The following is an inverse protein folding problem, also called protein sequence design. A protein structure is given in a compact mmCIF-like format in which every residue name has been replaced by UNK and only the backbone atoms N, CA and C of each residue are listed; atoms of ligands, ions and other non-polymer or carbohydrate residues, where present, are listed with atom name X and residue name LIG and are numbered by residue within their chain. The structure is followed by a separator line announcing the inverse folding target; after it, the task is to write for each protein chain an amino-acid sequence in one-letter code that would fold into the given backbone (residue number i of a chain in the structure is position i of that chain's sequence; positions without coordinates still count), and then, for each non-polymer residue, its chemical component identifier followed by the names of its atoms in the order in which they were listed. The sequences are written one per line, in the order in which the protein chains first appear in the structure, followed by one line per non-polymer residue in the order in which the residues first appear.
data_IF_683610079572
#
_entry.id   IF_683610079572
#
_cell.length_a   1.000
_cell.length_b   1.000
_cell.length_c   1.000
_cell.angle_alpha   90.00
_cell.angle_beta   90.00
_cell.angle_gamma   90.00
#
_symmetry.space_group_name_H-M   'P 1'
#
loop_
_entity.id
_entity.type
_entity.pdbx_description
1 polymer ?
#
# COMPACT_ATOMS: atom_id res chain seq x y z
N UNK A 1 2.55 -25.98 -6.08
CA UNK A 1 2.94 -24.90 -5.42
C UNK A 1 1.88 -23.87 -5.57
N UNK A 2 1.66 -23.08 -4.42
CA UNK A 2 0.67 -21.92 -4.98
C UNK A 2 1.01 -20.89 -5.69
N UNK A 3 0.55 -20.84 -6.56
CA UNK A 3 0.61 -19.70 -7.55
C UNK A 3 -0.15 -18.59 -7.22
N UNK A 4 0.93 -17.49 -7.11
CA UNK A 4 -0.12 -16.14 -6.84
C UNK A 4 0.61 -14.97 -7.94
N UNK A 5 -0.79 -14.06 -8.34
CA UNK A 5 -0.29 -12.96 -9.21
C UNK A 5 -0.05 -11.50 -8.17
N UNK A 6 0.40 -10.86 -8.29
CA UNK A 6 0.64 -9.87 -7.81
C UNK A 6 0.55 -8.48 -8.85
N UNK A 7 -0.71 -7.40 -8.63
CA UNK A 7 -0.76 -6.54 -9.60
C UNK A 7 -0.23 -5.10 -8.57
N UNK A 8 0.49 -4.69 -8.99
CA UNK A 8 1.18 -3.15 -8.10
C UNK A 8 1.00 -2.24 -8.80
N UNK A 9 0.22 -1.73 -7.76
CA UNK A 9 0.31 0.07 -8.45
C UNK A 9 1.91 0.71 -7.22
N UNK A 10 1.97 1.62 -7.82
CA UNK A 10 3.38 2.50 -7.85
C UNK A 10 2.82 3.92 -8.28
N UNK A 11 3.91 4.86 -7.63
CA UNK A 11 3.90 6.23 -7.64
C UNK A 11 4.88 7.29 -7.11
N UNK A 12 5.39 7.86 -7.90
CA UNK A 12 6.08 8.81 -7.51
C UNK A 12 6.44 9.94 -8.49
N UNK A 13 6.17 11.34 -8.06
CA UNK A 13 5.96 12.55 -8.73
C UNK A 13 6.89 12.49 -9.73
N UNK A 14 8.47 11.90 -9.45
CA UNK A 14 9.22 12.07 -10.63
C UNK A 14 9.61 10.98 -11.55
N UNK A 15 8.50 9.91 -11.56
CA UNK A 15 9.08 8.56 -12.31
C UNK A 15 9.82 7.50 -11.90
N UNK A 16 10.15 8.04 -10.40
CA UNK A 16 11.59 6.63 -10.46
C UNK A 16 11.05 5.98 -9.51
N UNK A 17 11.68 4.64 -10.05
CA UNK A 17 12.02 3.42 -9.16
C UNK A 17 12.56 3.32 -8.00
N UNK A 18 12.39 3.64 -6.88
CA UNK A 18 13.42 3.86 -6.29
C UNK A 18 13.63 2.57 -5.41
N UNK A 19 14.79 2.33 -4.39
CA UNK A 19 15.45 1.45 -3.99
C UNK A 19 14.15 0.96 -2.77
N UNK A 20 13.42 1.29 -2.30
CA UNK A 20 12.33 1.00 -2.00
C UNK A 20 11.19 0.32 -2.57
N UNK A 21 11.06 0.84 -3.13
CA UNK A 21 9.77 0.09 -4.70
C UNK A 21 10.55 -1.46 -5.25
N UNK A 22 11.73 -0.69 -5.35
CA UNK A 22 12.71 -2.34 -5.99
C UNK A 22 12.94 -3.62 -4.74
N UNK A 23 12.88 -2.89 -3.64
CA UNK A 23 13.29 -4.10 -2.36
C UNK A 23 11.77 -4.51 -1.96
N UNK A 24 10.54 -3.92 -2.37
CA UNK A 24 9.14 -4.66 -2.08
C UNK A 24 8.85 -5.38 -3.62
N UNK A 25 8.95 -4.84 -4.64
CA UNK A 25 8.38 -5.77 -5.44
C UNK A 25 9.85 -6.71 -5.47
N UNK A 26 11.03 -6.84 -5.24
CA UNK A 26 11.73 -8.34 -5.45
C UNK A 26 11.58 -8.83 -4.32
N UNK A 27 10.86 -8.39 -2.88
CA UNK A 27 10.14 -9.87 -1.98
C UNK A 27 8.54 -10.25 -2.82
N UNK A 28 8.30 -9.79 -3.48
CA UNK A 28 6.64 -10.13 -3.62
C UNK A 28 7.20 -11.25 -5.14
N UNK A 29 8.24 -10.94 -5.97
CA UNK A 29 8.34 -12.14 -6.83
C UNK A 29 9.02 -13.54 -6.59
N UNK A 30 9.43 -13.41 -5.46
CA UNK A 30 10.30 -14.60 -4.61
C UNK A 30 8.55 -15.50 -4.23
N UNK A 31 7.48 -14.95 -4.25
CA UNK A 31 6.44 -15.25 -3.64
C UNK A 31 5.33 -15.53 -5.00
N UNK A 32 5.41 -15.41 -5.99
CA UNK A 32 4.65 -15.32 -7.08
C UNK A 32 5.13 -14.51 -8.30
N UNK A 33 4.36 -14.38 -9.40
CA UNK A 33 4.28 -13.71 -10.21
C UNK A 33 4.06 -11.57 -9.92
N UNK A 34 4.43 -10.78 -11.01
CA UNK A 34 4.17 -9.51 -10.25
C UNK A 34 4.39 -8.82 -11.43
N UNK A 35 2.75 -8.42 -11.47
CA UNK A 35 2.52 -7.34 -12.83
C UNK A 35 2.67 -5.81 -12.15
N UNK A 36 3.45 -4.87 -12.63
CA UNK A 36 3.65 -3.55 -12.01
C UNK A 36 2.89 -2.65 -12.96
N UNK A 37 2.08 -1.57 -12.24
CA UNK A 37 1.63 -0.42 -12.93
C UNK A 37 2.27 0.91 -12.32
N UNK A 38 2.44 1.95 -13.00
CA UNK A 38 2.54 3.21 -12.13
C UNK A 38 1.71 4.22 -12.84
N UNK A 39 1.29 5.05 -11.86
CA UNK A 39 0.28 6.40 -11.98
C UNK A 39 1.49 7.64 -11.99
N UNK A 40 2.37 7.16 -12.82
CA UNK A 40 3.51 7.90 -12.90
C UNK A 40 4.09 8.06 -14.47
N UNK A 41 4.98 9.10 -15.14
CA UNK A 41 5.57 9.37 -16.41
C UNK A 41 6.79 8.84 -15.84
N UNK A 42 6.91 7.55 -16.64
CA UNK A 42 8.67 6.97 -15.80
C UNK A 42 9.11 6.98 -17.30
N UNK A 43 10.90 7.08 -17.24
CA UNK A 43 11.76 7.11 -17.94
C UNK A 43 11.75 5.48 -18.43
N UNK A 44 11.48 5.06 -19.27
CA UNK A 44 11.66 3.42 -19.48
C UNK A 44 13.00 2.80 -19.11
N UNK A 45 14.08 3.72 -18.35
CA UNK A 45 15.39 3.09 -17.70
C UNK A 45 14.74 2.97 -16.34
N UNK A 46 14.02 3.57 -15.87
CA UNK A 46 13.26 3.58 -14.07
C UNK A 46 12.85 1.57 -14.52
N UNK A 47 11.84 1.52 -15.68
CA UNK A 47 11.29 -0.33 -15.14
C UNK A 47 12.82 -1.24 -15.62
N UNK A 48 14.24 -1.17 -16.58
CA UNK A 48 14.80 -1.47 -16.28
C UNK A 48 15.39 -2.50 -15.39
N UNK A 49 15.20 -1.19 -14.21
CA UNK A 49 15.42 -1.92 -12.79
C UNK A 49 14.53 -2.55 -12.13
N UNK A 50 13.31 -3.22 -12.91
CA UNK A 50 12.36 -3.55 -12.16
C UNK A 50 12.34 -5.33 -13.13
N UNK A 51 12.98 -5.28 -14.46
CA UNK A 51 12.43 -6.56 -15.29
C UNK A 51 12.94 -7.44 -14.36
N UNK A 52 14.13 -7.77 -13.44
CA UNK A 52 14.30 -9.42 -12.94
C UNK A 52 13.24 -9.68 -11.91
N UNK A 53 12.59 -8.75 -12.10
CA UNK A 53 11.61 -9.39 -10.80
C UNK A 53 9.41 -9.17 -11.09
N UNK A 54 9.53 -8.40 -12.34
CA UNK A 54 8.25 -8.58 -13.02
C UNK A 54 8.10 -9.56 -14.22
N UNK A 55 6.90 -10.01 -14.45
CA UNK A 55 6.63 -10.08 -15.32
C UNK A 55 6.36 -8.96 -16.60
N UNK A 56 5.73 -7.50 -15.93
CA UNK A 56 5.32 -6.62 -16.86
C UNK A 56 5.73 -5.64 -16.06
N UNK A 57 6.11 -4.60 -16.58
CA UNK A 57 6.59 -3.06 -15.67
C UNK A 57 6.06 -2.02 -16.77
N UNK A 58 5.09 -1.12 -16.20
CA UNK A 58 4.73 0.08 -17.24
C UNK A 58 4.16 1.40 -16.28
N UNK A 59 4.20 2.41 -16.89
CA UNK A 59 3.63 3.73 -16.74
C UNK A 59 3.37 4.95 -17.26
N UNK A 60 2.28 5.67 -17.15
CA UNK A 60 2.28 6.45 -17.58
C UNK A 60 0.84 7.53 -16.58
N UNK A 61 0.75 8.91 -16.73
CA UNK A 61 -0.09 9.40 -15.65
C UNK A 61 -1.66 9.19 -16.29
N UNK A 62 -2.40 9.02 -15.13
CA UNK A 62 -3.31 8.49 -15.47
C UNK A 62 -4.57 9.00 -14.85
N UNK A 63 -4.47 9.38 -13.58
CA UNK A 63 -5.04 10.40 -12.69
C UNK A 63 -6.16 9.70 -11.92
N UNK A 64 -6.21 8.18 -12.33
CA UNK A 64 -7.24 7.23 -11.49
C UNK A 64 -6.52 6.33 -10.66
N UNK A 65 -5.71 7.00 -9.63
CA UNK A 65 -4.77 6.98 -8.85
C UNK A 65 -4.07 5.37 -8.79
N UNK A 66 -4.01 4.43 -7.39
CA UNK A 66 -3.69 3.23 -7.06
C UNK A 66 -4.58 2.19 -8.04
N UNK A 67 -5.97 2.11 -8.19
CA UNK A 67 -7.24 1.82 -8.73
C UNK A 67 -7.01 1.60 -9.91
N UNK A 68 -6.81 2.49 -10.35
CA UNK A 68 -6.19 2.60 -12.41
C UNK A 68 -5.25 1.63 -12.50
N UNK A 69 -3.57 1.64 -11.72
CA UNK A 69 -3.20 1.27 -12.22
C UNK A 69 -3.30 -0.49 -11.77
N UNK A 70 -3.79 -0.92 -10.97
CA UNK A 70 -4.57 -2.58 -10.81
C UNK A 70 -5.47 -2.41 -12.19
N UNK A 71 -6.04 -1.58 -12.24
CA UNK A 71 -7.09 -1.98 -13.79
C UNK A 71 -6.34 -1.99 -14.91
N UNK A 72 -4.94 -1.64 -15.25
CA UNK A 72 -4.28 -1.68 -16.41
C UNK A 72 -3.60 -3.19 -15.79
N UNK A 73 -3.27 -3.25 -14.76
CA UNK A 73 -2.07 -4.47 -14.35
C UNK A 73 -3.18 -5.79 -14.86
N UNK A 74 -4.69 -5.47 -14.53
CA UNK A 74 -5.54 -6.52 -14.05
C UNK A 74 -5.52 -6.70 -15.70
N UNK A 75 -6.14 -5.83 -16.77
CA UNK A 75 -6.47 -5.79 -18.03
C UNK A 75 -4.78 -6.95 -18.42
N UNK A 76 -3.66 -6.34 -18.85
CA UNK A 76 -2.57 -6.75 -19.15
C UNK A 76 -2.60 -8.50 -18.79
N UNK A 77 -2.86 -8.71 -17.39
CA UNK A 77 -3.29 -10.05 -17.13
C UNK A 77 -3.68 -10.78 -17.42
N UNK A 78 -5.35 -10.36 -17.80
CA UNK A 78 -6.28 -11.13 -18.40
C UNK A 78 -6.02 -11.48 -19.78
N UNK A 79 -5.00 -10.43 -20.50
CA UNK A 79 -4.66 -10.47 -22.31
C UNK A 79 -3.66 -11.19 -22.53
N UNK A 80 -2.62 -11.33 -21.69
CA UNK A 80 -1.60 -12.24 -21.64
C UNK A 80 -1.08 -13.35 -20.31
N UNK A 81 -1.78 -13.93 -19.36
CA UNK A 81 -1.95 -14.51 -18.90
C UNK A 81 -3.50 -15.41 -18.87
N UNK A 82 -3.41 -16.87 -18.64
CA UNK A 82 -4.35 -17.85 -17.64
C UNK A 82 -4.22 -17.57 -16.79
N UNK A 83 -5.17 -16.86 -16.60
CA UNK A 83 -5.82 -16.42 -14.70
C UNK A 83 -6.75 -17.49 -14.06
N UNK A 84 -6.79 -18.48 -14.55
CA UNK A 84 -7.19 -19.85 -13.96
C UNK A 84 -6.58 -20.75 -13.25
N UNK A 85 -5.19 -20.39 -14.08
CA UNK A 85 -4.22 -21.13 -13.00
C UNK A 85 -3.37 -20.42 -11.74
N UNK A 86 -3.91 -19.29 -11.60
CA UNK A 86 -3.20 -18.63 -10.22
C UNK A 86 -4.69 -19.20 -9.05
N UNK A 87 -3.53 -19.74 -8.13
CA UNK A 87 -4.77 -19.78 -6.56
C UNK A 87 -5.42 -18.39 -6.58
N UNK A 88 -4.40 -17.31 -6.21
CA UNK A 88 -4.89 -16.26 -5.78
C UNK A 88 -4.14 -15.10 -6.57
N UNK A 89 -4.98 -13.70 -6.59
CA UNK A 89 -4.76 -12.51 -7.40
C UNK A 89 -5.09 -11.36 -6.07
N UNK A 90 -3.40 -11.03 -6.02
CA UNK A 90 -3.58 -9.61 -5.36
C UNK A 90 -3.41 -8.35 -5.51
N UNK A 91 -4.28 -7.20 -5.17
CA UNK A 91 -3.59 -5.63 -5.34
C UNK A 91 -2.83 -5.20 -4.13
N UNK A 92 -2.09 -4.72 -4.41
CA UNK A 92 -0.68 -4.01 -3.58
C UNK A 92 -0.42 -2.96 -4.16
N UNK A 93 0.16 -1.62 -3.10
CA UNK A 93 0.94 -0.45 -3.62
C UNK A 93 2.26 -0.24 -2.86
N UNK A 94 2.55 0.65 -3.25
CA UNK A 94 3.96 1.66 -2.73
C UNK A 94 3.55 2.62 -1.74
N UNK A 95 2.39 3.09 -1.11
CA UNK A 95 1.83 4.12 -0.21
C UNK A 95 2.37 3.46 1.10
N UNK A 96 2.87 2.25 1.60
CA UNK A 96 3.82 1.64 2.72
C UNK A 96 5.34 1.56 2.33
N UNK A 97 6.13 1.68 3.61
CA UNK A 97 7.41 1.23 3.08
C UNK A 97 7.63 -0.51 3.53
N UNK A 98 8.03 -1.54 2.89
CA UNK A 98 8.28 -2.29 3.67
C UNK A 98 9.12 -3.55 2.14
N UNK A 99 8.78 -5.16 2.83
CA UNK A 99 8.53 -5.95 3.89
C UNK A 99 9.03 -5.38 4.40
N UNK A 100 8.74 -5.24 6.11
CA UNK A 100 9.74 -4.96 7.29
C UNK A 100 9.72 -6.18 7.71
N UNK A 101 9.18 -7.67 8.07
CA UNK A 101 9.01 -8.98 8.16
C UNK A 101 8.98 -9.35 6.96
N UNK A 102 9.03 -11.58 7.00
CA UNK A 102 8.71 -12.01 5.76
C UNK A 102 7.27 -12.29 4.89
N UNK A 103 7.14 -11.60 4.11
CA UNK A 103 5.55 -11.98 3.00
C UNK A 103 4.74 -13.18 3.45
N UNK A 104 5.86 -14.39 3.43
CA UNK A 104 5.71 -15.71 2.87
C UNK A 104 4.17 -16.78 4.03
N UNK A 105 4.69 -15.97 5.14
CA UNK A 105 4.21 -16.37 6.29
C UNK A 105 2.21 -15.21 6.51
N UNK A 106 2.35 -14.28 6.33
CA UNK A 106 1.68 -13.21 5.95
C UNK A 106 0.58 -13.66 5.02
N UNK A 107 0.76 -13.81 4.01
CA UNK A 107 0.44 -14.90 3.04
C UNK A 107 -0.70 -16.03 2.87
N UNK A 108 0.12 -16.94 3.49
CA UNK A 108 -0.22 -17.97 4.13
C UNK A 108 -1.11 -17.64 5.23
N UNK A 109 -0.98 -17.24 5.91
CA UNK A 109 -2.16 -16.94 6.88
C UNK A 109 -3.51 -16.55 6.36
N UNK A 110 -3.65 -15.64 5.12
CA UNK A 110 -4.42 -14.64 4.46
C UNK A 110 -5.28 -16.33 4.09
N UNK A 111 -4.37 -16.41 2.97
CA UNK A 111 -4.37 -17.75 2.10
C UNK A 111 -5.03 -18.85 2.74
N UNK A 112 -5.00 -19.11 4.04
CA UNK A 112 -5.20 -20.38 5.04
C UNK A 112 -6.89 -19.57 5.34
N UNK A 113 -7.85 -18.73 5.32
CA UNK A 113 -9.04 -18.42 5.91
C UNK A 113 -9.86 -18.63 4.42
N UNK A 114 -11.07 -19.32 5.14
CA UNK A 114 -11.45 -19.65 4.34
C UNK A 114 -12.84 -18.34 3.58
N UNK A 115 -12.39 -17.50 3.63
CA UNK A 115 -13.27 -16.62 2.92
C UNK A 115 -12.67 -15.97 1.29
N UNK A 116 -13.43 -15.40 0.31
CA UNK A 116 -13.31 -15.28 -0.55
C UNK A 116 -12.09 -13.99 -1.16
N UNK A 117 -12.00 -13.23 -0.52
CA UNK A 117 -11.01 -11.59 -0.18
C UNK A 117 -10.56 -11.82 0.78
N UNK A 118 -9.50 -11.19 1.04
CA UNK A 118 -8.39 -10.99 2.64
C UNK A 118 -8.11 -10.01 2.41
N UNK A 119 -7.14 -8.92 3.44
CA UNK A 119 -6.09 -7.96 3.33
C UNK A 119 -5.72 -8.10 4.54
N UNK A 120 -4.76 -7.23 4.72
CA UNK A 120 -3.81 -7.17 5.97
C UNK A 120 -4.56 -6.25 6.80
N UNK A 121 -4.82 -5.32 6.29
CA UNK A 121 -5.82 -4.16 7.59
C UNK A 121 -7.93 -4.30 7.30
N UNK A 122 -8.17 -4.38 8.38
CA UNK A 122 -9.96 -4.07 8.41
C UNK A 122 -9.99 -2.40 8.74
N UNK A 123 -10.17 -1.80 8.35
CA UNK A 123 -10.40 -0.43 8.20
C UNK A 123 -12.10 -0.42 9.00
N UNK A 124 -11.90 0.30 10.37
CA UNK A 124 -13.67 -0.03 11.15
C UNK A 124 -14.46 1.03 11.17
N UNK A 125 -14.77 1.82 10.28
CA UNK A 125 -15.24 3.05 10.67
C UNK A 125 -16.55 2.75 10.42
N UNK A 126 -17.22 3.16 10.95
CA UNK A 126 -18.58 2.37 11.78
C UNK A 126 -19.69 1.90 10.57
N UNK A 127 -19.59 2.79 9.41
CA UNK A 127 -20.94 2.62 8.36
C UNK A 127 -20.39 2.14 7.74
N UNK A 128 -19.16 1.60 7.01
CA UNK A 128 -18.67 0.63 6.13
C UNK A 128 -17.16 -0.07 6.37
N UNK A 129 -17.43 -0.91 7.12
CA UNK A 129 -16.13 -1.85 7.08
C UNK A 129 -15.87 -2.37 6.10
N UNK A 130 -14.22 -2.21 5.91
CA UNK A 130 -13.85 -2.59 4.26
C UNK A 130 -12.31 -2.70 4.56
N UNK A 131 -11.95 -3.49 3.49
CA UNK A 131 -10.28 -3.44 3.88
C UNK A 131 -9.78 -2.27 3.10
N UNK A 132 -8.59 -2.51 3.68
CA UNK A 132 -7.93 -1.09 3.16
C UNK A 132 -7.17 -2.14 1.73
N UNK A 133 -7.39 -1.13 0.60
CA UNK A 133 -6.92 -1.07 -1.17
C UNK A 133 -5.41 -1.21 -1.22
N UNK A 134 -4.48 -1.26 -0.24
CA UNK A 134 -3.03 -1.05 -0.48
C UNK A 134 -2.62 -2.60 0.01
N UNK A 135 -3.57 -3.52 0.57
CA UNK A 135 -3.09 -4.61 0.71
C UNK A 135 -4.29 -5.58 0.53
N UNK A 136 -4.44 -6.40 -0.81
CA UNK A 136 -5.77 -7.13 -0.77
C UNK A 136 -5.05 -8.22 -1.69
N UNK A 137 -5.88 -9.81 -1.27
CA UNK A 137 -5.55 -10.29 -1.84
C UNK A 137 -6.94 -11.57 -2.03
N UNK A 138 -7.34 -12.11 -3.44
CA UNK A 138 -8.53 -12.63 -3.81
C UNK A 138 -8.76 -13.98 -3.99
N UNK A 139 -9.54 -14.60 -3.94
CA UNK A 139 -9.78 -16.15 -4.27
C UNK A 139 -10.25 -16.12 -6.22
N UNK A 140 -10.34 -17.06 -6.25
CA UNK A 140 -10.78 -17.34 -8.41
C UNK A 140 -12.59 -17.24 -7.86
N UNK A 141 -13.05 -17.23 -6.65
CA UNK A 141 -14.45 -16.67 -6.62
C UNK A 141 -14.86 -15.46 -6.67
N UNK A 142 -13.41 -14.88 -6.70
CA UNK A 142 -13.75 -13.12 -6.66
C UNK A 142 -12.91 -12.83 -7.92
N UNK A 143 -11.81 -12.92 -8.56
CA UNK A 143 -10.95 -12.20 -9.89
C UNK A 143 -11.07 -12.81 -10.73
N UNK A 144 -11.90 -14.09 -11.00
CA UNK A 144 -12.19 -14.87 -12.05
C UNK A 144 -14.01 -14.33 -12.42
N UNK A 145 -14.65 -14.04 -11.52
CA UNK A 145 -15.99 -13.36 -11.61
C UNK A 145 -16.49 -12.08 -11.79
N UNK A 146 -17.57 -12.05 -13.08
CA UNK A 146 -17.95 -10.48 -14.01
C UNK A 146 -18.06 -9.56 -13.28
N UNK A 147 -18.45 -9.33 -12.09
CA UNK A 147 -18.68 -8.29 -11.55
C UNK A 147 -17.26 -7.78 -11.31
N UNK A 148 -16.21 -8.42 -10.81
CA UNK A 148 -15.04 -8.36 -10.66
C UNK A 148 -14.50 -7.39 -11.84
N UNK A 149 -14.37 -8.45 -13.08
CA UNK A 149 -13.90 -7.48 -14.58
C UNK A 149 -14.86 -6.03 -14.48
N UNK A 150 -16.07 -6.42 -14.15
CA UNK A 150 -16.96 -4.74 -14.33
C UNK A 150 -16.03 -3.96 -13.90
N UNK A 151 -16.09 -4.13 -12.18
CA UNK A 151 -16.02 -3.36 -11.26
C UNK A 151 -14.43 -2.86 -11.40
N UNK A 152 -13.27 -3.74 -11.98
CA UNK A 152 -11.85 -3.25 -12.33
C UNK A 152 -12.20 -2.43 -13.48
N UNK A 153 -12.50 -3.06 -14.74
CA UNK A 153 -12.42 -2.12 -16.13
C UNK A 153 -13.28 -0.82 -16.18
N UNK A 154 -13.99 -0.56 -14.87
CA UNK A 154 -15.02 0.73 -14.90
C UNK A 154 -14.40 1.46 -13.79
N UNK A 155 -13.20 1.19 -13.75
CA UNK A 155 -12.46 2.52 -12.81
C UNK A 155 -12.16 3.42 -13.75
N UNK A 156 -12.66 4.96 -13.37
CA UNK A 156 -12.38 6.13 -13.77
C UNK A 156 -11.61 7.22 -13.04
N UNK A 157 -11.23 7.97 -13.23
CA UNK A 157 -10.47 9.54 -12.34
C UNK A 157 -12.08 10.01 -11.88
N UNK A 158 -11.63 10.44 -10.76
CA UNK A 158 -12.54 10.86 -9.63
C UNK A 158 -12.45 12.49 -9.26
N UNK A 159 -12.59 13.28 -9.37
CA UNK A 159 -12.62 14.34 -8.28
C UNK A 159 -12.02 14.55 -7.47
N UNK A 160 -12.24 13.84 -6.52
CA UNK A 160 -11.21 13.61 -5.38
C UNK A 160 -10.98 12.21 -4.41
N UNK A 161 -9.88 12.81 -3.80
CA UNK A 161 -8.84 11.46 -3.39
C UNK A 161 -10.07 10.63 -2.12
N UNK A 162 -10.61 11.63 -1.85
CA UNK A 162 -11.96 11.19 -1.15
C UNK A 162 -13.42 10.40 -1.59
N UNK A 163 -13.72 10.77 -2.82
CA UNK A 163 -14.63 9.81 -3.81
C UNK A 163 -13.79 8.58 -4.06
N UNK A 164 -12.18 8.19 -4.10
CA UNK A 164 -11.77 7.48 -4.55
C UNK A 164 -11.62 6.15 -3.43
N UNK A 165 -11.19 6.71 -2.34
CA UNK A 165 -11.80 6.05 -1.08
C UNK A 165 -13.20 5.09 -1.03
N UNK A 166 -13.84 6.16 -1.11
CA UNK A 166 -15.52 5.68 -0.94
C UNK A 166 -16.27 4.57 -2.36
N UNK A 167 -15.65 4.89 -3.49
CA UNK A 167 -16.58 4.35 -4.58
C UNK A 167 -15.22 3.30 -4.84
N UNK A 168 -14.08 3.06 -5.00
CA UNK A 168 -13.52 1.92 -5.06
C UNK A 168 -12.96 0.50 -3.62
N UNK A 169 -12.00 1.89 -2.31
CA UNK A 169 -12.04 1.27 -1.57
C UNK A 169 -13.28 0.21 -0.79
N UNK A 170 -14.08 1.05 -0.43
CA UNK A 170 -15.39 0.71 -0.08
C UNK A 170 -16.33 -0.16 -1.05
N UNK A 171 -16.19 0.11 -2.37
CA UNK A 171 -17.19 -0.51 -3.38
C UNK A 171 -16.68 -2.29 -3.45
N UNK A 172 -15.17 -1.79 -3.51
CA UNK A 172 -14.88 -3.34 -3.59
C UNK A 172 -15.01 -4.63 -2.58
N UNK A 173 -15.19 -4.20 -1.25
CA UNK A 173 -15.33 -5.00 -0.12
C UNK A 173 -16.92 -5.84 0.10
N UNK A 174 -17.62 -4.27 -0.36
CA UNK A 174 -18.99 -4.24 -0.74
C UNK A 174 -19.26 -4.95 -1.64
N UNK A 175 -19.26 -4.90 -2.82
CA UNK A 175 -19.43 -5.72 -4.14
C UNK A 175 -19.11 -7.46 -3.58
N UNK A 176 -17.69 -7.70 -2.91
CA UNK A 176 -17.90 -8.98 -2.58
C UNK A 176 -18.94 -9.69 -1.78
N UNK A 177 -19.62 -8.61 -0.66
CA UNK A 177 -21.02 -9.16 -0.05
C UNK A 177 -21.70 -8.93 -0.79
N UNK A 178 -22.28 -8.37 -1.68
CA UNK A 178 -23.35 -8.29 -2.63
C UNK A 178 -23.33 -9.57 -3.35
N UNK A 179 -22.17 -9.81 -3.33
CA UNK A 179 -21.97 -11.43 -4.71
C UNK A 179 -22.08 -12.45 -3.78
N UNK A 180 -22.30 -12.25 -2.41
CA UNK A 180 -22.51 -13.60 -1.76
C UNK A 180 -21.07 -13.91 -1.08
N UNK A 181 -20.40 -13.29 -1.35
CA UNK A 181 -18.42 -13.52 -1.00
C UNK A 181 -18.27 -13.27 0.78
N UNK A 182 -17.65 -13.90 1.42
CA UNK A 182 -16.69 -13.52 2.64
C UNK A 182 -15.51 -12.95 2.39
N UNK A 183 -15.30 -11.66 3.65
CA UNK A 183 -14.34 -11.25 3.35
C UNK A 183 -12.99 -11.29 5.45
N UNK A 184 -11.64 -11.19 5.17
CA UNK A 184 -11.39 -11.20 6.49
C UNK A 184 -9.93 -10.13 6.10
N UNK A 185 -9.45 -9.88 7.53
CA UNK A 185 -8.22 -8.92 7.67
C UNK A 185 -7.21 -9.59 8.85
N UNK A 186 -6.03 -9.58 8.69
CA UNK A 186 -4.88 -9.88 9.71
C UNK A 186 -5.01 -8.78 10.95
N UNK A 187 -5.32 -7.51 10.37
CA UNK A 187 -5.07 -7.03 11.11
C UNK A 187 -6.72 -5.78 11.43
N UNK A 188 -6.88 -5.45 12.77
CA UNK A 188 -8.04 -4.46 12.50
C UNK A 188 -7.12 -3.04 13.42
N UNK A 189 -7.34 -2.01 12.56
CA UNK A 189 -7.45 -0.75 12.51
C UNK A 189 -8.35 0.12 12.96
N UNK A 190 -8.54 0.74 13.97
CA UNK A 190 -9.30 1.72 14.66
C UNK A 190 -9.05 3.07 13.95
N UNK A 191 -9.73 3.50 13.39
CA UNK A 191 -9.69 5.06 12.41
C UNK A 191 -8.20 5.12 11.66
N UNK A 192 -8.03 6.19 12.59
CA UNK A 192 -6.39 6.36 11.94
C UNK A 192 -5.25 5.87 12.60
N UNK A 193 -5.44 4.89 13.41
CA UNK A 193 -4.10 3.96 14.02
C UNK A 193 -3.46 3.30 13.52
N UNK A 194 -3.72 2.99 12.48
CA UNK A 194 -2.21 2.47 11.19
C UNK A 194 -1.36 3.99 10.54
N UNK A 195 -1.84 5.11 11.04
CA UNK A 195 -1.42 6.00 10.36
C UNK A 195 -0.25 6.83 11.30
N UNK A 196 -0.91 6.69 12.88
CA UNK A 196 -0.56 7.16 13.90
C UNK A 196 0.08 6.76 14.94
N UNK A 197 -0.05 5.11 15.31
CA UNK A 197 0.72 4.26 15.84
C UNK A 197 1.93 2.95 15.51
N UNK A 198 2.47 3.61 14.17
CA UNK A 198 4.11 3.27 13.72
C UNK A 198 4.66 2.14 14.65
N UNK A 199 5.17 2.71 15.84
CA UNK A 199 6.11 1.74 16.77
C UNK A 199 4.76 0.26 17.46
N UNK A 200 3.52 0.75 17.51
CA UNK A 200 2.41 -0.32 17.84
C UNK A 200 2.89 -1.18 17.00
N UNK A 201 2.11 -0.87 15.30
CA UNK A 201 1.40 -1.56 14.63
C UNK A 201 3.30 -2.64 14.45
N UNK A 202 4.17 -2.25 14.37
CA UNK A 202 5.65 -2.63 14.58
C UNK A 202 6.06 -3.89 15.59
N UNK A 203 5.12 -3.57 16.59
CA UNK A 203 5.58 -4.92 17.57
C UNK A 203 4.36 -5.76 17.62
N UNK A 204 3.11 -5.49 17.30
CA UNK A 204 2.39 -6.64 16.35
C UNK A 204 2.99 -7.18 15.09
N UNK A 205 4.20 -7.20 14.62
CA UNK A 205 4.58 -7.70 13.73
C UNK A 205 3.55 -6.96 12.63
N UNK A 206 3.47 -6.06 12.35
CA UNK A 206 3.11 -5.83 10.95
C UNK A 206 4.38 -5.71 9.67
N UNK A 207 4.03 -5.95 8.99
CA UNK A 207 4.71 -6.26 7.88
C UNK A 207 5.36 -4.93 7.03
N UNK A 208 4.26 -3.79 7.32
CA UNK A 208 4.49 -2.73 6.73
C UNK A 208 3.90 -1.14 7.49
N UNK A 209 4.56 -0.18 7.03
CA UNK A 209 5.13 1.17 7.64
C UNK A 209 4.54 2.11 6.81
N UNK A 210 3.05 2.81 6.85
CA UNK A 210 2.49 4.01 5.82
C UNK A 210 3.87 5.50 5.57
N UNK A 211 3.91 5.32 4.14
CA UNK A 211 4.92 6.48 3.96
C UNK A 211 4.47 7.96 4.57
N UNK A 212 3.15 8.06 4.80
CA UNK A 212 2.63 9.41 4.83
C UNK A 212 3.12 9.50 6.70
N UNK A 213 3.02 8.83 7.16
CA UNK A 213 4.00 8.38 8.75
C UNK A 213 4.80 9.33 9.15
N UNK A 214 5.42 9.89 8.02
CA UNK A 214 6.76 10.57 8.11
C UNK A 214 6.49 12.44 8.36
N UNK A 215 5.00 12.19 7.74
CA UNK A 215 4.32 13.69 7.71
C UNK A 215 3.38 14.12 8.81
N UNK A 216 2.67 12.99 9.32
CA UNK A 216 1.85 13.09 10.11
C UNK A 216 1.88 13.77 11.21
N UNK A 217 0.82 14.66 11.64
CA UNK A 217 1.27 15.87 12.70
C UNK A 217 2.47 16.67 12.68
N UNK A 218 2.63 16.78 11.36
CA UNK A 218 3.83 17.56 11.21
C UNK A 218 5.02 16.86 11.89
N UNK A 219 5.10 15.87 11.78
CA UNK A 219 6.24 14.82 11.56
C UNK A 219 6.43 14.57 13.39
N UNK A 220 5.93 14.57 14.26
CA UNK A 220 5.74 13.85 15.47
C UNK A 220 5.53 12.75 15.63
N UNK A 221 5.72 11.94 14.59
CA UNK A 221 5.63 10.72 14.94
C UNK A 221 7.20 9.71 14.93
N UNK A 222 8.09 10.85 14.41
CA UNK A 222 9.66 10.52 14.17
C UNK A 222 10.35 9.73 14.97
N UNK A 223 10.37 9.93 17.00
CA UNK A 223 10.78 9.06 17.47
C UNK A 223 10.33 7.46 17.67
N UNK A 224 9.00 7.42 17.01
CA UNK A 224 8.27 5.85 16.85
C UNK A 224 8.92 5.63 15.09
N UNK A 225 9.32 6.52 14.11
CA UNK A 225 10.22 5.72 12.76
C UNK A 225 11.27 5.58 13.20
N UNK A 226 11.75 6.43 14.08
CA UNK A 226 13.61 6.32 14.47
C UNK A 226 13.22 4.63 15.22
N UNK A 227 12.76 4.55 15.79
CA UNK A 227 12.04 3.01 16.50
C UNK A 227 12.18 2.04 15.61
N UNK A 228 11.50 2.17 14.76
CA UNK A 228 11.49 1.10 13.30
C UNK A 228 12.16 0.71 13.02
N UNK A 229 13.55 2.21 12.31
CA UNK A 229 14.42 2.29 11.65
C UNK A 229 15.72 1.41 12.39
N UNK A 230 15.96 1.66 13.58
CA UNK A 230 17.06 1.14 14.56
C UNK A 230 16.83 -0.54 14.27
N UNK A 231 15.50 -1.27 13.99
CA UNK A 231 15.40 -2.70 14.37
C UNK A 231 15.06 -3.15 12.87
N UNK A 232 15.05 -2.46 11.43
CA UNK A 232 14.74 -2.82 10.20
C UNK A 232 16.14 -2.91 9.33
N UNK A 233 16.17 -4.33 8.86
CA UNK A 233 17.65 -4.14 8.43
C UNK A 233 18.09 -3.45 7.45
N UNK A 234 19.49 -2.82 7.79
CA UNK A 234 20.10 -2.44 6.54
C UNK A 234 19.92 -1.85 5.27
N UNK A 235 19.72 -2.88 4.55
CA UNK A 235 19.58 -2.43 3.02
C UNK A 235 17.90 -1.47 3.28
N UNK A 236 16.84 -2.01 3.95
CA UNK A 236 15.72 -1.66 4.11
C UNK A 236 15.42 0.07 4.59
N UNK A 237 16.01 -0.36 5.45
CA UNK A 237 16.40 1.12 6.45
C UNK A 237 16.91 2.43 5.43
N UNK A 238 18.18 1.63 4.77
CA UNK A 238 18.48 2.58 3.71
C UNK A 238 17.70 3.72 2.99
N UNK A 239 17.22 2.38 2.46
CA UNK A 239 16.22 2.70 1.10
C UNK A 239 14.70 3.61 1.40
N UNK A 240 14.36 3.18 2.62
CA UNK A 240 13.14 3.86 3.44
C UNK A 240 13.80 5.41 3.69
N UNK A 241 15.12 5.77 4.26
CA UNK A 241 15.63 7.21 4.41
C UNK A 241 15.63 7.98 3.33
N UNK A 242 16.77 7.30 2.24
CA UNK A 242 16.51 7.82 1.19
C UNK A 242 15.31 7.94 0.07
N UNK A 243 14.41 7.52 0.18
CA UNK A 243 13.10 7.63 -0.20
C UNK A 243 12.39 8.99 0.35
N UNK A 244 12.30 8.91 1.38
CA UNK A 244 12.11 9.87 2.71
C UNK A 244 12.67 11.71 2.64
N UNK A 245 13.85 11.09 2.48
CA UNK A 245 14.76 12.66 2.23
C UNK A 245 14.39 13.05 0.98
N UNK A 246 14.32 12.54 -0.46
CA UNK A 246 13.92 12.95 -1.59
C UNK A 246 12.66 13.39 -1.39
N UNK A 247 11.25 12.49 -1.23
CA UNK A 247 10.38 13.66 -0.95
C UNK A 247 10.07 14.47 -0.21
N UNK A 248 10.62 14.58 1.16
CA UNK A 248 10.45 15.31 2.14
C UNK A 248 10.93 16.44 2.54
N UNK A 249 12.60 16.26 2.06
CA UNK A 249 13.25 16.80 2.03
C UNK A 249 14.79 16.07 3.40
N UNK A 250 15.99 16.48 2.91
CA UNK A 250 16.87 15.81 3.90
C UNK A 250 16.71 16.75 5.23
N UNK A 251 16.86 17.86 5.06
CA UNK A 251 17.19 18.61 6.53
C UNK A 251 15.75 18.35 7.90
N UNK A 252 14.57 18.10 6.28
CA UNK A 252 13.11 17.77 7.79
C UNK A 252 13.31 16.62 8.19
N UNK A 253 13.71 14.99 7.26
CA UNK A 253 13.50 13.90 7.72
C UNK A 253 15.05 14.10 8.93
N UNK A 254 15.70 14.07 8.67
CA UNK A 254 17.36 14.39 9.96
C UNK A 254 16.86 15.09 11.02
N UNK A 255 15.80 15.82 11.13
CA UNK A 255 15.66 16.65 11.93
C UNK A 255 14.30 15.58 13.10
N UNK A 256 13.36 15.07 12.26
CA UNK A 256 12.11 14.70 12.99
C UNK A 256 13.41 13.29 13.29
N UNK A 257 13.72 12.15 13.01
CA UNK A 257 14.42 11.27 13.11
C UNK A 257 15.40 11.51 14.40
N UNK A 258 15.98 12.29 14.63
CA UNK A 258 16.56 13.02 15.51
C UNK A 258 15.93 13.17 16.99
N UNK A 259 14.95 13.66 16.55
CA UNK A 259 14.03 14.72 17.65
C UNK A 259 13.69 13.62 19.31
N UNK A 260 14.00 14.28 20.10
CA UNK A 260 13.34 13.46 21.66
C UNK A 260 12.14 13.43 21.53
N UNK A 261 11.36 12.81 22.61
CA UNK A 261 9.77 12.47 22.63
C UNK A 261 9.40 13.76 23.02
N UNK A 262 10.20 14.60 23.96
CA UNK A 262 9.82 16.02 24.43
C UNK A 262 10.03 16.66 23.26
N UNK A 263 10.89 17.26 22.35
CA UNK A 263 10.44 17.77 20.91
C UNK A 263 9.64 17.52 19.95
N UNK A 264 8.95 15.85 20.27
CA UNK A 264 8.15 15.47 19.31
C UNK A 264 6.71 16.18 19.88
N UNK A 265 6.42 16.57 21.37
CA UNK A 265 5.39 16.95 22.02
C UNK A 265 5.37 18.24 21.89
N UNK A 266 6.61 19.20 21.95
CA UNK A 266 6.49 20.52 21.49
C UNK A 266 5.89 20.52 20.12
N UNK A 267 6.27 19.88 19.23
CA UNK A 267 6.11 20.14 17.64
C UNK A 267 4.26 19.63 17.73
N UNK A 268 3.99 18.81 18.61
CA UNK A 268 3.02 18.44 18.54
C UNK A 268 1.51 19.16 19.12
N UNK A 269 2.13 20.26 20.00
CA UNK A 269 1.31 21.60 20.87
C UNK A 269 0.99 22.25 19.74
N UNK A 270 2.31 22.93 18.82
CA UNK A 270 2.71 23.69 18.00
C UNK A 270 1.86 23.63 16.66
N UNK A 271 1.60 22.47 16.52
CA UNK A 271 0.89 21.86 15.34
C UNK A 271 -0.70 22.23 15.52
N UNK A 272 -1.52 21.80 16.83
CA UNK A 272 -2.59 21.92 17.26
C UNK A 272 -3.04 23.36 17.61
N UNK A 273 -2.30 23.94 17.97
CA UNK A 273 -2.42 25.68 18.01
C UNK A 273 -2.42 25.96 16.77
N UNK A 274 -2.01 25.80 15.56
CA UNK A 274 -1.93 26.45 14.11
C UNK A 274 -3.26 25.95 13.51
N UNK A 275 -3.48 24.48 13.45
CA UNK A 275 -4.97 24.03 13.51
C UNK A 275 -5.99 24.50 14.04
N UNK A 276 -6.05 25.07 15.36
CA UNK A 276 -7.08 25.66 15.75
C UNK A 276 -7.26 27.37 14.90
N UNK A 277 -6.10 28.19 15.32
CA UNK A 277 -5.78 28.94 14.34
C UNK A 277 -6.50 29.41 13.05
N UNK A 278 -6.17 28.42 12.50
CA UNK A 278 -6.36 28.25 11.14
C UNK A 278 -7.52 27.93 10.29
N UNK A 279 -8.57 27.12 11.64
CA UNK A 279 -10.44 26.70 11.34
C UNK A 279 -10.21 25.80 10.45
N UNK A 280 -9.22 24.73 10.54
CA UNK A 280 -9.06 23.34 9.60
C UNK A 280 -9.38 22.51 10.86
N UNK A 281 -10.10 22.26 11.46
CA UNK A 281 -10.70 21.62 12.74
C UNK A 281 -11.57 20.20 12.23
#
# INVERSE_FOLDING_TARGET
MTKRLFLFAGYDADGIADASLILYVRALSKLGDVVLYMDSNCNKQEFKKLTPYVLYADGLRHGEYDFGSYKRGFIWARDNLDLSKYDFVYIVNDSVYGPLFPLKTYLEKMEASHTDAFGLVKNTKSSHPHIQSWFIGMRKSVFLAKWFDEFISGVRPLKSKGAITHTYEHGFTKNVVEHGGTWTCLYTAHNRDIYNRVKFYWRKKMPFMKRVAFTRHNGTLGPQISYVLKHTPAPMRRAIIKNAERIYGTQYVTQILNQSRFMALVRGIKYGINKAISGKL
#
